data_IF_857238374699
#
_entry.id   IF_857238374699
#
_cell.length_a   1.000
_cell.length_b   1.000
_cell.length_c   1.000
_cell.angle_alpha   90.00
_cell.angle_beta   90.00
_cell.angle_gamma   90.00
#
_symmetry.space_group_name_H-M   'P 1'
#
loop_
_entity.id
_entity.type
_entity.pdbx_description
1 polymer ?
#
# COMPACT_ATOMS: atom_id res chain seq x y z
N UNK A 1 23.42 20.34 50.75
CA UNK A 1 22.67 21.19 49.81
C UNK A 1 23.42 20.71 48.42
N UNK A 2 24.41 20.13 47.72
CA UNK A 2 24.61 19.93 46.43
C UNK A 2 24.29 18.67 45.76
N UNK A 3 24.13 17.61 47.23
CA UNK A 3 23.44 16.15 46.80
C UNK A 3 22.21 16.02 45.97
N UNK A 4 20.94 16.46 46.94
CA UNK A 4 19.97 16.32 45.99
C UNK A 4 20.38 16.92 44.14
N UNK A 5 20.92 18.42 44.26
CA UNK A 5 20.26 18.89 42.89
C UNK A 5 21.28 17.13 42.08
N UNK A 6 21.68 16.81 42.10
CA UNK A 6 21.91 15.60 41.23
C UNK A 6 21.34 14.70 41.09
N UNK A 7 20.71 14.25 41.88
CA UNK A 7 19.63 13.64 41.46
C UNK A 7 18.21 14.03 40.65
N UNK A 8 18.11 15.56 40.91
CA UNK A 8 17.01 15.99 40.36
C UNK A 8 17.46 16.30 38.88
N UNK A 9 18.67 16.35 39.04
CA UNK A 9 19.32 16.34 37.15
C UNK A 9 19.12 15.09 36.00
N UNK A 10 19.49 14.09 37.22
CA UNK A 10 19.07 12.64 37.01
C UNK A 10 17.99 12.32 36.39
N UNK A 11 16.88 12.65 37.46
CA UNK A 11 15.25 12.46 37.23
C UNK A 11 15.14 13.45 35.81
N UNK A 12 15.20 14.36 35.60
CA UNK A 12 15.16 15.05 34.60
C UNK A 12 15.63 14.48 33.31
N UNK A 13 16.74 14.12 33.44
CA UNK A 13 17.16 13.63 32.19
C UNK A 13 17.06 12.20 31.28
N UNK A 14 16.44 11.50 32.65
CA UNK A 14 15.58 10.23 32.46
C UNK A 14 14.12 10.76 31.99
N UNK A 15 13.65 11.58 32.54
CA UNK A 15 12.15 12.10 32.00
C UNK A 15 12.27 12.79 30.52
N UNK A 16 13.64 13.24 29.97
CA UNK A 16 13.87 13.76 28.69
C UNK A 16 13.98 12.76 27.52
N UNK A 17 14.84 11.38 28.53
CA UNK A 17 14.62 10.19 27.67
C UNK A 17 13.43 9.58 27.21
N UNK A 18 12.67 9.84 28.46
CA UNK A 18 11.14 8.84 28.24
C UNK A 18 10.56 9.81 27.16
N UNK A 19 10.27 10.87 27.27
CA UNK A 19 9.94 11.75 26.75
C UNK A 19 9.80 11.66 24.71
N UNK A 20 11.65 11.75 25.08
CA UNK A 20 12.03 11.60 23.56
C UNK A 20 11.41 10.62 22.79
N UNK A 21 11.78 8.99 23.68
CA UNK A 21 11.49 7.89 23.18
C UNK A 21 10.08 7.71 23.20
N UNK A 22 9.00 8.18 23.66
CA UNK A 22 7.89 8.25 23.33
C UNK A 22 7.28 9.27 22.24
N UNK A 23 8.35 10.06 21.79
CA UNK A 23 8.08 10.65 20.52
C UNK A 23 8.05 10.00 19.73
N UNK A 24 9.16 9.49 19.18
CA UNK A 24 10.01 8.03 18.28
C UNK A 24 9.01 7.35 18.41
N UNK A 25 8.32 6.68 19.64
CA UNK A 25 7.18 5.74 19.13
C UNK A 25 6.01 5.81 18.89
N UNK A 26 5.25 7.05 19.12
CA UNK A 26 3.85 7.73 18.69
C UNK A 26 4.40 7.86 17.23
N UNK A 27 5.60 8.30 16.32
CA UNK A 27 5.72 8.17 15.03
C UNK A 27 5.23 7.58 14.11
N UNK A 28 6.13 5.74 14.66
CA UNK A 28 5.85 4.46 14.76
C UNK A 28 4.59 4.30 13.91
N UNK A 29 3.31 4.53 15.46
CA UNK A 29 2.29 4.30 15.52
C UNK A 29 0.95 5.53 14.59
N UNK A 30 1.51 6.73 14.55
CA UNK A 30 1.26 7.33 13.50
C UNK A 30 1.02 7.09 11.99
N UNK A 31 2.11 6.60 11.75
CA UNK A 31 2.26 5.33 10.45
C UNK A 31 1.66 4.43 10.13
N UNK A 32 0.88 3.74 10.98
CA UNK A 32 0.07 3.16 11.08
C UNK A 32 -1.78 2.97 11.24
N UNK A 33 -1.69 4.04 11.39
CA UNK A 33 -3.21 5.23 11.79
C UNK A 33 -3.75 5.92 10.12
N UNK A 34 -3.51 5.32 9.01
CA UNK A 34 -4.01 5.44 7.43
C UNK A 34 -5.38 5.76 7.70
N UNK A 35 -6.03 6.72 7.00
CA UNK A 35 -7.42 7.21 6.65
C UNK A 35 -8.32 6.14 6.32
N UNK A 36 -7.64 4.87 6.09
CA UNK A 36 -8.57 3.64 5.48
C UNK A 36 -8.50 3.76 3.88
N UNK A 37 -7.55 4.01 3.00
CA UNK A 37 -7.63 4.84 2.12
C UNK A 37 -7.30 3.47 1.15
N UNK A 38 -8.06 2.73 0.23
CA UNK A 38 -7.07 2.23 -0.74
C UNK A 38 -6.60 3.12 -1.83
N UNK A 39 -5.09 2.32 -2.33
CA UNK A 39 -4.63 3.61 -3.26
C UNK A 39 -3.62 2.43 -4.47
N UNK A 40 -4.57 2.47 -5.64
CA UNK A 40 -4.22 1.80 -6.96
C UNK A 40 -2.14 2.70 -7.39
N UNK A 41 -1.49 1.52 -7.77
CA UNK A 41 -0.35 2.07 -8.16
C UNK A 41 0.17 0.86 -9.34
N UNK A 42 0.41 1.64 -10.45
CA UNK A 42 1.20 0.73 -11.44
C UNK A 42 2.47 0.05 -10.94
N UNK A 43 3.04 -0.82 -11.35
CA UNK A 43 4.33 -1.31 -11.36
C UNK A 43 5.03 -1.98 -12.81
N UNK A 44 6.09 -1.47 -12.82
CA UNK A 44 6.89 -1.73 -14.03
C UNK A 44 8.04 -2.82 -14.02
N UNK A 45 7.69 -3.55 -15.08
CA UNK A 45 8.42 -4.87 -15.32
C UNK A 45 9.49 -4.99 -16.39
N UNK A 46 9.68 -3.66 -16.72
CA UNK A 46 10.40 -3.69 -18.00
C UNK A 46 9.87 -2.83 -18.82
N UNK A 47 10.77 -2.32 -20.53
CA UNK A 47 9.79 -1.85 -21.78
C UNK A 47 8.68 -2.27 -21.38
N UNK A 48 7.59 -1.75 -21.68
CA UNK A 48 6.33 -1.80 -21.61
C UNK A 48 5.79 -3.32 -21.38
N UNK A 49 5.75 -3.19 -20.18
CA UNK A 49 5.35 -4.27 -18.90
C UNK A 49 5.04 -3.72 -18.01
N UNK A 50 3.79 -3.95 -17.71
CA UNK A 50 3.07 -3.47 -16.38
C UNK A 50 2.32 -4.15 -15.52
N UNK A 51 2.02 -4.40 -14.15
CA UNK A 51 1.31 -4.82 -13.46
C UNK A 51 0.72 -4.04 -12.42
N UNK A 52 0.36 -4.12 -11.20
CA UNK A 52 -0.86 -3.08 -10.78
C UNK A 52 -0.38 -3.53 -9.16
N UNK A 53 -0.13 -2.69 -8.25
CA UNK A 53 -0.20 -3.34 -6.95
C UNK A 53 -1.43 -2.20 -6.53
N UNK A 54 -2.05 -2.89 -5.20
CA UNK A 54 -3.26 -1.99 -4.09
C UNK A 54 -2.60 -1.95 -2.71
N UNK A 55 -2.60 -1.10 -2.28
CA UNK A 55 -2.04 -1.03 -0.73
C UNK A 55 -3.60 -0.24 -0.35
N UNK A 56 -3.89 -0.69 1.11
CA UNK A 56 -4.48 -0.22 2.14
C UNK A 56 -3.41 0.86 3.53
N UNK A 57 -3.81 1.81 2.85
CA UNK A 57 -3.15 2.71 3.78
C UNK A 57 -1.46 2.60 3.83
N UNK A 58 -0.04 2.58 4.31
CA UNK A 58 1.15 2.24 3.96
C UNK A 58 1.31 0.42 3.95
N UNK A 59 0.14 -0.18 3.64
CA UNK A 59 0.37 -1.52 3.65
C UNK A 59 -0.12 -2.26 2.47
N UNK A 60 0.91 -3.00 0.80
CA UNK A 60 0.65 -3.75 0.24
C UNK A 60 -0.48 -4.73 0.41
N UNK A 61 -1.77 -4.85 -0.02
CA UNK A 61 -2.64 -5.97 -0.17
C UNK A 61 -2.53 -6.99 -1.37
N UNK A 62 -2.36 -6.43 -2.33
CA UNK A 62 -2.26 -6.95 -3.29
C UNK A 62 -1.37 -6.65 -4.23
N UNK A 63 -0.43 -7.50 -4.66
CA UNK A 63 0.67 -7.58 -5.84
C UNK A 63 0.19 -8.22 -7.05
N UNK A 64 -0.16 -7.66 -8.02
CA UNK A 64 -0.53 -8.44 -10.13
C UNK A 64 -0.27 -8.12 -10.65
N UNK A 65 1.55 -9.27 -11.06
CA UNK A 65 1.91 -8.59 -11.95
C UNK A 65 1.86 -9.13 -13.39
N UNK A 66 0.74 -10.20 -13.52
CA UNK A 66 0.42 -10.08 -14.70
C UNK A 66 -1.15 -10.11 -14.73
N UNK A 67 -1.77 -10.00 -16.43
CA UNK A 67 -3.45 -9.84 -16.20
C UNK A 67 -3.83 -10.73 -15.61
N UNK A 68 -4.98 -10.54 -14.91
CA UNK A 68 -6.38 -11.67 -14.05
C UNK A 68 -6.77 -12.45 -15.44
N UNK A 69 -7.34 -13.66 -15.22
CA UNK A 69 -8.29 -14.32 -15.88
C UNK A 69 -7.71 -14.45 -17.35
N UNK A 70 -6.71 -13.71 -17.73
CA UNK A 70 -6.10 -14.66 -19.09
C UNK A 70 -5.21 -15.35 -18.62
N UNK A 71 -5.08 -16.70 -19.73
CA UNK A 71 -4.10 -17.65 -19.54
C UNK A 71 -2.24 -17.60 -20.19
N UNK A 72 -1.67 -18.00 -19.08
CA UNK A 72 -0.10 -17.38 -19.29
C UNK A 72 0.08 -15.87 -18.61
N UNK A 73 1.36 -16.12 -18.54
CA UNK A 73 2.03 -14.91 -17.57
C UNK A 73 2.16 -13.74 -18.67
N UNK A 74 0.87 -12.98 -18.85
CA UNK A 74 0.89 -12.16 -19.80
C UNK A 74 1.31 -10.56 -18.68
N UNK A 75 1.77 -9.60 -19.34
CA UNK A 75 1.83 -8.11 -18.35
C UNK A 75 0.86 -7.23 -19.63
N UNK A 76 0.46 -6.49 -18.87
CA UNK A 76 -0.39 -5.19 -19.11
C UNK A 76 1.15 -4.51 -20.12
N UNK A 77 0.33 -4.03 -21.45
CA UNK A 77 1.58 -3.57 -22.50
C UNK A 77 1.61 -2.09 -22.03
N UNK A 78 0.51 -1.29 -21.41
CA UNK A 78 0.44 0.15 -20.37
C UNK A 78 0.29 0.08 -19.48
N UNK A 79 0.60 1.33 -18.71
CA UNK A 79 0.39 1.44 -17.66
C UNK A 79 -1.02 1.52 -17.32
N UNK A 80 -1.61 2.32 -17.92
CA UNK A 80 -3.35 2.60 -17.65
C UNK A 80 -3.50 1.60 -17.80
N UNK A 81 -4.09 0.50 -18.17
CA UNK A 81 -4.75 -0.39 -18.20
C UNK A 81 -4.36 -1.55 -17.04
N UNK A 82 -3.37 -1.10 -16.09
CA UNK A 82 -2.81 -2.21 -15.28
C UNK A 82 -3.81 -1.37 -14.07
N UNK A 83 -3.59 0.51 -13.83
CA UNK A 83 -4.55 0.98 -12.99
C UNK A 83 -5.68 0.92 -13.22
N UNK A 84 -6.19 0.75 -14.21
CA UNK A 84 -7.72 -0.14 -14.62
C UNK A 84 -8.15 -1.15 -13.95
N UNK A 85 -7.43 -1.95 -14.15
CA UNK A 85 -7.45 -3.25 -13.53
C UNK A 85 -7.33 -2.81 -12.26
N UNK A 86 -5.92 -2.57 -11.71
CA UNK A 86 -6.43 -2.40 -10.34
C UNK A 86 -7.44 -1.71 -9.39
N UNK A 87 -7.88 -0.59 -10.20
CA UNK A 87 -9.27 -0.01 -9.86
C UNK A 87 -10.50 -0.80 -9.89
N UNK A 88 -10.87 -1.83 -10.82
CA UNK A 88 -12.06 -2.71 -10.97
C UNK A 88 -11.96 -3.25 -9.67
N UNK A 89 -10.29 -4.14 -9.28
CA UNK A 89 -10.48 -4.87 -8.15
C UNK A 89 -10.56 -3.79 -6.76
N UNK A 90 -10.28 -2.41 -6.53
CA UNK A 90 -10.55 -1.81 -5.72
C UNK A 90 -12.02 -1.89 -5.29
N UNK A 91 -12.93 -1.50 -6.48
CA UNK A 91 -14.76 -1.48 -6.19
C UNK A 91 -15.09 -2.23 -6.24
N UNK A 92 -14.56 -4.01 -6.23
CA UNK A 92 -15.22 -5.04 -5.90
C UNK A 92 -14.72 -5.23 -4.70
N UNK A 93 -13.70 -4.91 -3.68
CA UNK A 93 -13.51 -5.33 -2.78
C UNK A 93 -14.22 -4.00 -1.80
N UNK A 94 -14.41 -2.82 -2.23
CA UNK A 94 -15.59 -1.96 -1.75
C UNK A 94 -16.95 -2.15 -1.73
N UNK A 95 -17.16 -2.96 -2.67
CA UNK A 95 -18.53 -3.98 -2.78
C UNK A 95 -18.76 -5.30 -1.70
N UNK A 96 -17.61 -5.10 -0.86
CA UNK A 96 -17.28 -7.18 -0.11
C UNK A 96 -17.72 -7.69 -1.37
N UNK A 97 -17.40 -7.49 -2.94
CA UNK A 97 -17.37 -8.97 -3.57
C UNK A 97 -15.90 -9.64 -3.85
N UNK A 98 -16.28 -10.78 -5.03
CA UNK A 98 -14.40 -11.43 -5.07
C UNK A 98 -13.51 -10.21 -5.91
N UNK A 99 -12.80 -10.61 -4.88
CA UNK A 99 -11.40 -9.63 -5.88
C UNK A 99 -10.25 -10.38 -7.10
N UNK A 100 -11.79 -10.50 -7.84
CA UNK A 100 -11.53 -11.39 -9.37
C UNK A 100 -11.65 -10.23 -10.77
N UNK A 101 -11.12 -10.51 -11.40
CA UNK A 101 -11.84 -9.74 -12.50
C UNK A 101 -11.78 -10.90 -13.50
N UNK A 102 -12.73 -10.92 -13.94
CA UNK A 102 -13.22 -11.45 -15.74
C UNK A 102 -12.92 -11.35 -16.89
N UNK A 103 -12.63 -12.23 -17.94
CA UNK A 103 -11.95 -12.26 -19.04
C UNK A 103 -13.63 -10.98 -19.68
N UNK A 104 -14.38 -10.67 -19.22
CA UNK A 104 -15.63 -10.03 -19.71
C UNK A 104 -15.08 -8.22 -19.14
N UNK A 105 -15.16 -8.32 -17.77
CA UNK A 105 -14.87 -7.00 -17.73
C UNK A 105 -13.70 -6.52 -17.90
N UNK A 106 -12.58 -7.33 -18.30
CA UNK A 106 -11.24 -7.07 -19.00
C UNK A 106 -12.03 -5.90 -20.41
N UNK A 107 -12.75 -6.81 -21.20
CA UNK A 107 -13.07 -6.43 -22.32
C UNK A 107 -13.83 -4.84 -22.75
N UNK A 108 -15.25 -5.16 -21.38
CA UNK A 108 -15.87 -4.30 -21.09
C UNK A 108 -15.41 -2.46 -20.76
N UNK A 109 -14.08 -2.75 -20.69
CA UNK A 109 -12.43 -1.42 -19.78
C UNK A 109 -12.04 -1.15 -20.85
N UNK A 110 -12.20 -2.29 -22.03
CA UNK A 110 -10.74 -1.86 -23.07
C UNK A 110 -9.47 -2.09 -22.61
N UNK A 111 -9.34 -3.16 -21.74
CA UNK A 111 -8.03 -3.64 -21.09
C UNK A 111 -7.59 -4.60 -22.44
N UNK A 112 -6.37 -3.80 -23.05
CA UNK A 112 -5.72 -5.09 -24.06
C UNK A 112 -4.97 -6.12 -23.47
N UNK A 113 -5.51 -7.21 -24.22
CA UNK A 113 -5.06 -8.72 -23.36
C UNK A 113 -4.64 -9.16 -24.78
N UNK A 114 -3.34 -10.56 -24.64
CA UNK A 114 -3.58 -11.37 -25.96
C UNK A 114 -3.81 -12.52 -25.52
N UNK A 115 -5.33 -13.35 -26.37
CA UNK A 115 -6.18 -14.66 -26.77
C UNK A 115 -4.93 -15.59 -26.55
#
# INVERSE_FOLDING_TARGET
MKGYLKHILALFVIGLVVLLLGFYLDEDIRMGAGDGSYRVTAQAHGMDRWGYQIHFDSKLLIQQDYIPAVNGKQYFTCREDAEKAGQLVVDKIRLNERPSISIEELRVHGITFKK
#
